data_IF_201034232056
#
_entry.id   IF_201034232056
#
_cell.length_a   1.000
_cell.length_b   1.000
_cell.length_c   1.000
_cell.angle_alpha   90.00
_cell.angle_beta   90.00
_cell.angle_gamma   90.00
#
_symmetry.space_group_name_H-M   'P 1'
#
loop_
_entity.id
_entity.type
_entity.pdbx_description
1 polymer ?
#
# COMPACT_ATOMS: atom_id res chain seq x y z
N UNK A 1 27.35 -21.87 -55.41
CA UNK A 1 26.56 -22.80 -54.64
C UNK A 1 25.78 -21.99 -54.07
N UNK A 2 24.29 -22.26 -54.20
CA UNK A 2 23.65 -23.09 -55.04
C UNK A 2 23.21 -24.31 -54.16
N UNK A 3 22.03 -24.97 -53.11
CA UNK A 3 21.37 -25.80 -54.01
C UNK A 3 20.26 -25.68 -52.74
N UNK A 4 19.12 -25.37 -53.82
CA UNK A 4 17.84 -25.92 -53.52
C UNK A 4 16.77 -26.64 -54.06
N UNK A 5 16.26 -27.35 -52.72
CA UNK A 5 15.43 -28.84 -53.50
C UNK A 5 13.88 -28.26 -52.87
N UNK A 6 12.86 -28.26 -53.60
CA UNK A 6 11.54 -28.81 -53.57
C UNK A 6 11.34 -30.15 -54.10
N UNK A 7 10.18 -30.23 -54.10
CA UNK A 7 9.06 -31.04 -53.08
C UNK A 7 8.93 -32.44 -53.55
N UNK A 8 8.66 -33.89 -52.87
CA UNK A 8 8.16 -35.08 -53.16
C UNK A 8 6.70 -35.26 -52.69
N UNK A 9 6.10 -35.71 -53.91
CA UNK A 9 4.56 -35.88 -54.15
C UNK A 9 3.94 -37.08 -53.22
N UNK A 10 2.56 -37.36 -53.05
CA UNK A 10 1.37 -37.95 -52.74
C UNK A 10 1.47 -39.12 -53.40
N UNK A 11 0.38 -40.14 -52.90
CA UNK A 11 -0.34 -40.60 -53.52
C UNK A 11 -1.84 -40.54 -53.13
N UNK A 12 -2.45 -40.91 -53.87
CA UNK A 12 -3.98 -41.28 -54.36
C UNK A 12 -4.62 -42.28 -53.87
N UNK A 13 -5.40 -42.62 -53.19
CA UNK A 13 -6.53 -43.93 -53.04
C UNK A 13 -8.10 -43.39 -52.93
N UNK A 14 -8.88 -43.72 -52.86
CA UNK A 14 -9.46 -44.17 -54.46
C UNK A 14 -10.82 -44.50 -53.84
N UNK A 15 -12.15 -44.38 -54.84
CA UNK A 15 -13.42 -44.21 -54.49
C UNK A 15 -14.44 -45.61 -54.01
N UNK A 16 -15.00 -45.65 -53.30
CA UNK A 16 -16.13 -46.57 -52.98
C UNK A 16 -17.52 -45.92 -52.71
N UNK A 17 -18.50 -46.23 -53.94
CA UNK A 17 -20.33 -46.01 -53.53
C UNK A 17 -20.86 -46.38 -52.84
N UNK A 18 -22.06 -45.87 -52.54
CA UNK A 18 -23.20 -46.14 -52.39
C UNK A 18 -23.86 -47.60 -51.00
N UNK A 19 -24.84 -47.72 -50.40
CA UNK A 19 -26.25 -47.15 -51.02
C UNK A 19 -27.06 -46.55 -49.75
N UNK A 20 -28.83 -46.33 -50.61
CA UNK A 20 -29.42 -45.34 -49.98
C UNK A 20 -30.57 -45.98 -48.88
N UNK A 21 -31.28 -45.27 -48.25
CA UNK A 21 -32.64 -45.20 -48.05
C UNK A 21 -32.66 -45.09 -46.42
N UNK A 22 -33.68 -44.95 -45.83
CA UNK A 22 -34.56 -44.81 -44.79
C UNK A 22 -35.02 -44.14 -44.01
N UNK A 23 -36.49 -43.25 -44.34
CA UNK A 23 -36.61 -42.09 -43.89
C UNK A 23 -38.09 -42.66 -42.82
N UNK A 24 -37.44 -42.13 -41.30
CA UNK A 24 -38.68 -42.13 -40.04
C UNK A 24 -38.97 -40.70 -39.88
N UNK A 25 -39.99 -40.68 -40.05
CA UNK A 25 -40.53 -39.32 -39.09
C UNK A 25 -40.53 -38.92 -38.01
N UNK A 26 -39.73 -38.14 -37.34
CA UNK A 26 -39.26 -37.52 -35.94
C UNK A 26 -40.78 -36.65 -35.05
N UNK A 27 -41.29 -36.96 -33.99
CA UNK A 27 -42.91 -36.72 -33.24
C UNK A 27 -42.33 -34.94 -33.34
N UNK A 28 -43.35 -34.27 -33.75
CA UNK A 28 -43.26 -32.68 -33.23
C UNK A 28 -43.29 -32.19 -31.94
N UNK A 29 -42.60 -32.33 -31.26
CA UNK A 29 -42.39 -31.36 -29.64
C UNK A 29 -42.61 -30.00 -30.28
N UNK A 30 -43.73 -29.52 -29.53
CA UNK A 30 -44.18 -28.32 -29.51
C UNK A 30 -43.66 -27.46 -28.52
N UNK A 31 -42.13 -26.62 -28.96
CA UNK A 31 -40.97 -26.24 -28.46
C UNK A 31 -42.00 -24.94 -27.53
N UNK A 32 -41.70 -25.37 -26.14
CA UNK A 32 -42.35 -23.71 -25.46
C UNK A 32 -41.75 -23.27 -25.64
N UNK A 33 -41.94 -21.98 -25.03
CA UNK A 33 -41.33 -20.41 -25.64
C UNK A 33 -40.41 -20.31 -24.13
N UNK A 34 -39.03 -20.32 -24.40
CA UNK A 34 -38.27 -20.23 -23.30
C UNK A 34 -38.77 -18.83 -22.51
N UNK A 35 -39.14 -19.58 -20.71
CA UNK A 35 -39.03 -18.52 -19.57
C UNK A 35 -38.63 -17.09 -19.95
N UNK A 36 -38.60 -16.04 -19.80
CA UNK A 36 -38.06 -14.85 -19.52
C UNK A 36 -36.79 -15.07 -18.77
N UNK A 37 -35.38 -15.48 -18.98
CA UNK A 37 -34.52 -15.27 -17.99
C UNK A 37 -34.54 -14.39 -17.20
N UNK A 38 -34.90 -14.81 -15.80
CA UNK A 38 -34.31 -13.83 -14.42
C UNK A 38 -32.93 -13.34 -14.80
N UNK A 39 -32.67 -12.15 -14.82
CA UNK A 39 -30.84 -11.89 -14.78
C UNK A 39 -31.05 -12.33 -13.14
N UNK A 40 -30.36 -13.19 -12.95
CA UNK A 40 -29.32 -12.91 -11.77
C UNK A 40 -28.14 -12.05 -11.78
N UNK A 41 -28.79 -11.42 -10.69
CA UNK A 41 -27.81 -9.82 -10.63
C UNK A 41 -26.77 -10.10 -10.43
N UNK A 42 -25.64 -10.06 -11.85
CA UNK A 42 -24.29 -9.90 -11.48
C UNK A 42 -24.04 -8.92 -10.79
N UNK A 43 -23.24 -8.79 -9.52
CA UNK A 43 -23.04 -7.56 -8.77
C UNK A 43 -22.56 -6.50 -9.50
N UNK A 44 -22.59 -5.21 -10.62
CA UNK A 44 -22.10 -4.84 -11.21
C UNK A 44 -20.59 -4.42 -10.59
N UNK A 45 -19.24 -4.70 -11.62
CA UNK A 45 -18.29 -4.45 -10.85
C UNK A 45 -18.06 -2.92 -11.04
N UNK A 46 -18.32 -2.45 -9.73
CA UNK A 46 -17.80 -1.23 -9.82
C UNK A 46 -16.18 -0.30 -10.13
N UNK A 47 -16.68 0.74 -10.77
CA UNK A 47 -15.60 1.28 -10.60
C UNK A 47 -14.19 0.74 -9.98
N UNK A 48 -13.27 0.69 -10.69
CA UNK A 48 -11.79 0.32 -9.73
C UNK A 48 -11.43 1.52 -8.28
N UNK A 49 -11.66 0.43 -7.45
CA UNK A 49 -11.76 1.30 -6.32
C UNK A 49 -10.15 1.15 -6.24
N UNK A 50 -9.23 2.67 -5.88
CA UNK A 50 -8.08 2.86 -5.42
C UNK A 50 -7.97 3.81 -4.29
N UNK A 51 -6.66 3.38 -3.86
CA UNK A 51 -6.28 4.30 -2.31
C UNK A 51 -5.52 5.99 -3.19
N UNK A 52 -6.31 6.99 -2.63
CA UNK A 52 -5.91 8.30 -3.02
C UNK A 52 -5.30 8.73 -1.87
N UNK A 53 -4.13 9.25 -2.44
CA UNK A 53 -3.03 10.49 -1.22
C UNK A 53 -3.03 11.59 -1.60
N UNK A 54 -3.14 12.54 -1.33
CA UNK A 54 -2.95 13.88 -1.59
C UNK A 54 -1.97 14.31 -0.54
N UNK A 55 -0.82 15.11 -1.14
CA UNK A 55 -0.37 16.31 -0.17
C UNK A 55 -0.96 17.60 -0.37
N UNK A 56 -1.14 18.31 0.72
CA UNK A 56 -1.57 19.14 0.92
C UNK A 56 -0.32 20.33 2.01
N UNK A 57 -0.14 21.58 1.16
CA UNK A 57 0.63 22.63 1.90
C UNK A 57 -0.95 23.63 1.98
N UNK A 58 -1.03 23.76 3.04
CA UNK A 58 -1.82 24.95 3.65
C UNK A 58 -0.94 25.95 4.50
N UNK A 59 -2.24 26.86 4.90
CA UNK A 59 -1.44 28.28 5.22
C UNK A 59 -1.31 28.11 6.77
N UNK A 60 -0.27 28.52 7.34
CA UNK A 60 0.14 28.42 9.04
C UNK A 60 -0.94 28.44 10.31
N UNK A 61 -2.24 29.07 9.59
CA UNK A 61 -3.19 29.58 10.55
C UNK A 61 -4.60 28.27 10.11
N UNK A 62 -4.03 27.50 9.18
CA UNK A 62 -5.39 26.68 8.93
C UNK A 62 -5.14 25.40 9.87
N UNK A 63 -6.33 24.93 10.19
CA UNK A 63 -6.62 24.13 11.27
C UNK A 63 -6.92 22.50 10.67
N UNK A 64 -7.09 21.21 11.37
CA UNK A 64 -7.26 20.36 10.94
C UNK A 64 -8.69 19.86 10.32
N UNK A 65 -9.52 20.54 11.52
CA UNK A 65 -10.82 20.40 11.36
C UNK A 65 -11.82 21.04 9.76
N UNK A 66 -10.84 22.09 9.47
CA UNK A 66 -11.38 23.17 8.23
C UNK A 66 -10.67 22.25 6.93
N UNK A 67 -9.74 21.71 7.08
CA UNK A 67 -8.84 20.74 6.10
C UNK A 67 -9.90 19.67 5.72
N UNK A 68 -10.31 19.12 7.01
CA UNK A 68 -11.68 18.10 6.60
C UNK A 68 -12.84 18.63 5.87
N UNK A 69 -13.55 19.42 6.77
CA UNK A 69 -14.33 20.24 6.10
C UNK A 69 -14.70 20.41 4.69
N UNK A 70 -13.47 20.58 4.66
CA UNK A 70 -13.01 21.55 3.14
C UNK A 70 -12.81 20.54 1.45
N UNK A 71 -12.04 19.32 2.15
CA UNK A 71 -12.28 18.00 1.74
C UNK A 71 -13.71 17.70 1.53
N UNK A 72 -14.16 17.27 2.63
CA UNK A 72 -15.46 16.63 2.30
C UNK A 72 -16.84 17.50 1.43
N UNK A 73 -16.57 18.96 1.21
CA UNK A 73 -17.09 19.63 0.41
C UNK A 73 -16.96 19.17 -0.62
N UNK A 74 -15.29 19.31 -1.51
CA UNK A 74 -14.89 18.75 -2.76
C UNK A 74 -15.36 17.85 -3.27
N UNK A 75 -15.38 16.35 -2.20
CA UNK A 75 -15.55 14.90 -2.44
C UNK A 75 -17.19 15.51 -3.01
N UNK A 76 -18.30 16.00 -2.00
CA UNK A 76 -18.96 15.96 -2.43
C UNK A 76 -19.83 16.77 -3.19
N UNK A 77 -18.90 17.64 -3.85
CA UNK A 77 -19.11 18.49 -5.29
C UNK A 77 -18.68 18.02 -6.37
N UNK A 78 -17.84 16.95 -6.40
CA UNK A 78 -17.37 16.33 -7.14
C UNK A 78 -17.99 14.60 -7.65
N UNK A 79 -19.32 14.64 -6.61
CA UNK A 79 -19.83 12.99 -6.46
C UNK A 79 -18.59 12.26 -6.22
N UNK A 80 -17.53 12.43 -5.88
CA UNK A 80 -16.43 11.50 -5.14
C UNK A 80 -16.57 10.87 -3.75
N UNK A 81 -16.38 9.68 -3.69
CA UNK A 81 -16.91 8.65 -3.05
C UNK A 81 -15.46 8.14 -2.02
N UNK A 82 -15.46 7.36 -0.85
CA UNK A 82 -14.51 6.68 -0.08
C UNK A 82 -15.00 5.86 0.53
N UNK A 83 -14.39 4.87 0.58
CA UNK A 83 -15.03 3.94 1.97
C UNK A 83 -13.64 3.37 2.93
N UNK A 84 -13.87 3.90 4.22
CA UNK A 84 -13.18 3.79 5.49
C UNK A 84 -12.96 5.31 6.32
N UNK A 85 -12.06 5.28 6.74
CA UNK A 85 -11.83 6.62 7.39
C UNK A 85 -10.76 7.99 6.57
N UNK A 86 -11.15 9.20 6.76
CA UNK A 86 -9.81 9.50 6.26
C UNK A 86 -8.97 10.04 6.80
N UNK A 87 -7.51 10.02 6.89
CA UNK A 87 -6.57 9.87 7.71
C UNK A 87 -5.53 11.39 7.04
N UNK A 88 -5.51 12.47 8.05
CA UNK A 88 -4.96 13.63 7.76
C UNK A 88 -3.62 13.45 8.66
N UNK A 89 -2.27 13.59 8.10
CA UNK A 89 -1.27 13.00 8.91
C UNK A 89 -0.06 14.40 8.82
N UNK A 90 0.08 14.76 9.29
CA UNK A 90 1.33 16.11 9.27
C UNK A 90 2.31 15.48 9.08
N UNK A 91 2.83 16.11 7.94
CA UNK A 91 4.34 15.87 7.85
C UNK A 91 5.05 17.05 7.51
N UNK A 92 6.61 16.38 7.45
CA UNK A 92 7.60 17.94 7.87
C UNK A 92 8.27 18.32 6.39
N UNK A 93 7.84 20.06 6.18
CA UNK A 93 8.06 20.44 5.35
C UNK A 93 9.70 20.23 4.20
N UNK A 94 10.60 19.80 5.32
CA UNK A 94 11.68 18.52 4.45
C UNK A 94 11.49 17.80 3.84
N UNK A 95 10.27 16.75 3.78
CA UNK A 95 9.91 15.84 3.38
C UNK A 95 8.76 16.30 2.29
N UNK A 96 8.03 17.04 2.33
CA UNK A 96 7.51 17.56 1.49
C UNK A 96 8.32 18.45 0.13
N UNK A 97 9.17 18.87 0.66
CA UNK A 97 10.01 19.76 -0.26
C UNK A 97 11.10 18.47 -0.85
N UNK A 98 11.70 17.32 -0.04
CA UNK A 98 11.96 16.47 -1.10
C UNK A 98 11.38 15.71 -2.08
N UNK A 99 9.98 15.80 -1.64
CA UNK A 99 8.63 15.08 -2.31
C UNK A 99 8.93 15.91 -3.42
N UNK A 100 8.52 17.51 -3.56
CA UNK A 100 8.06 17.89 -4.44
C UNK A 100 9.63 18.01 -5.15
N UNK A 101 10.50 17.95 -4.88
CA UNK A 101 11.79 17.89 -6.05
C UNK A 101 11.96 16.91 -6.86
N UNK A 102 11.03 15.21 -6.04
CA UNK A 102 11.41 14.47 -6.83
C UNK A 102 10.12 14.89 -8.15
N UNK A 103 9.28 15.80 -7.85
CA UNK A 103 7.85 15.91 -8.94
C UNK A 103 8.52 16.67 -9.83
N UNK A 104 8.60 18.15 -8.94
CA UNK A 104 8.80 19.46 -9.78
C UNK A 104 10.48 19.48 -9.85
N UNK A 105 11.71 18.73 -11.16
CA UNK A 105 12.33 19.24 -11.22
C UNK A 105 12.85 20.95 -10.92
N UNK A 106 12.05 21.65 -9.75
CA UNK A 106 12.75 22.80 -9.14
C UNK A 106 13.69 22.79 -8.49
N UNK A 107 14.40 24.45 -9.34
CA UNK A 107 15.60 24.88 -8.81
C UNK A 107 15.47 25.26 -7.87
N UNK A 108 16.67 24.89 -6.75
CA UNK A 108 16.54 25.23 -5.32
C UNK A 108 16.08 26.57 -5.11
N UNK A 109 15.78 27.41 -3.97
CA UNK A 109 14.98 28.49 -3.67
C UNK A 109 16.51 29.23 -3.48
N UNK A 110 16.13 30.09 -3.66
CA UNK A 110 17.12 31.35 -3.61
C UNK A 110 17.04 31.49 -1.67
N UNK A 111 18.97 31.26 -1.71
CA UNK A 111 19.54 32.41 -0.16
C UNK A 111 18.74 33.02 0.06
N UNK A 112 17.89 33.28 1.18
CA UNK A 112 17.37 34.29 1.51
C UNK A 112 18.40 34.85 2.64
N UNK A 113 18.71 36.47 2.34
CA UNK A 113 19.66 37.08 3.21
C UNK A 113 19.32 37.45 4.27
N UNK A 114 19.51 36.38 5.55
CA UNK A 114 18.67 36.11 6.90
C UNK A 114 19.30 35.23 7.61
N UNK A 115 18.70 35.09 8.68
CA UNK A 115 18.74 33.96 9.79
C UNK A 115 17.85 32.67 8.59
N UNK A 116 18.37 31.53 8.49
CA UNK A 116 17.69 30.26 7.74
C UNK A 116 16.87 29.69 8.93
N UNK A 117 15.08 29.86 8.72
CA UNK A 117 14.80 29.41 9.77
C UNK A 117 13.84 28.47 9.14
N UNK A 118 13.61 27.44 9.93
CA UNK A 118 12.92 26.09 9.13
C UNK A 118 12.09 24.97 10.47
N UNK A 119 10.75 24.65 10.01
CA UNK A 119 9.94 23.91 10.94
C UNK A 119 10.57 22.72 11.28
N UNK A 120 10.76 22.19 12.21
CA UNK A 120 11.53 20.59 12.69
C UNK A 120 10.17 19.90 12.21
N UNK A 121 10.47 18.82 11.85
CA UNK A 121 9.69 17.57 11.71
C UNK A 121 9.03 17.03 13.36
N UNK A 122 8.64 17.95 13.91
CA UNK A 122 8.15 17.55 15.46
C UNK A 122 6.54 17.69 15.37
N UNK A 123 5.82 16.35 16.26
CA UNK A 123 4.23 17.37 16.45
C UNK A 123 4.56 19.09 17.35
N UNK A 124 5.35 19.32 17.51
CA UNK A 124 5.49 20.86 17.55
C UNK A 124 5.71 21.79 17.36
N UNK A 125 5.60 23.30 17.63
CA UNK A 125 6.27 24.12 16.73
C UNK A 125 7.63 24.29 17.10
N UNK A 126 8.47 23.54 16.98
CA UNK A 126 10.25 23.66 16.69
C UNK A 126 10.67 24.22 15.70
N UNK A 127 11.27 24.67 15.74
CA UNK A 127 12.00 25.49 14.36
C UNK A 127 13.59 24.83 14.70
N UNK A 128 14.47 24.72 13.54
CA UNK A 128 15.73 25.00 13.42
C UNK A 128 16.53 26.56 12.75
N UNK A 129 17.28 27.13 13.35
CA UNK A 129 17.46 28.47 13.04
C UNK A 129 19.04 28.00 12.55
N UNK A 130 19.44 28.90 11.44
CA UNK A 130 20.79 28.48 10.70
C UNK A 130 21.37 29.68 10.68
N UNK A 131 22.23 29.93 10.97
CA UNK A 131 23.41 31.21 10.54
C UNK A 131 24.80 30.52 9.90
N UNK A 132 25.89 31.42 9.64
CA UNK A 132 27.30 31.22 9.32
C UNK A 132 28.11 30.15 10.44
N UNK A 133 28.45 29.12 10.17
CA UNK A 133 28.87 28.04 10.80
C UNK A 133 29.91 29.16 11.89
N UNK A 134 30.47 30.27 11.23
CA UNK A 134 31.87 31.05 12.03
C UNK A 134 31.13 32.23 12.83
N UNK A 135 29.53 32.12 13.42
CA UNK A 135 28.85 32.63 13.90
C UNK A 135 28.33 32.57 15.32
N UNK A 136 28.04 32.81 15.70
CA UNK A 136 27.12 32.34 17.47
C UNK A 136 25.97 33.16 17.40
N UNK A 137 24.64 32.95 17.66
CA UNK A 137 23.67 33.90 18.44
C UNK A 137 24.06 33.97 19.80
N UNK A 138 24.15 35.32 20.04
CA UNK A 138 23.66 35.95 21.59
C UNK A 138 22.53 35.81 21.81
N UNK A 139 21.73 36.38 21.21
CA UNK A 139 20.39 36.27 21.46
C UNK A 139 19.17 36.55 20.41
N UNK A 140 18.20 35.54 20.68
CA UNK A 140 17.16 35.66 19.25
C UNK A 140 15.86 36.71 19.96
N UNK A 141 15.24 37.51 19.70
CA UNK A 141 13.85 37.66 19.52
C UNK A 141 13.16 37.91 18.53
N UNK A 142 11.68 37.44 19.33
CA UNK A 142 10.68 37.19 18.48
C UNK A 142 9.25 37.73 18.85
N UNK A 143 8.90 38.61 17.68
CA UNK A 143 7.91 39.65 18.07
C UNK A 143 6.36 38.28 17.85
N UNK A 144 5.53 37.40 18.92
CA UNK A 144 4.41 37.24 18.74
C UNK A 144 3.04 37.91 18.25
N UNK A 145 2.17 37.43 17.61
CA UNK A 145 1.10 38.14 17.53
C UNK A 145 -0.04 38.56 19.03
N UNK A 146 0.18 37.60 19.71
CA UNK A 146 -0.73 38.11 20.91
C UNK A 146 0.03 38.61 21.50
N UNK A 147 1.42 37.50 22.15
CA UNK A 147 2.10 37.59 23.26
C UNK A 147 3.56 38.63 23.32
N UNK A 148 3.49 39.77 21.96
CA UNK A 148 4.42 40.48 21.83
C UNK A 148 5.37 40.01 21.50
N UNK A 149 6.52 40.78 22.21
CA UNK A 149 8.11 40.51 22.02
C UNK A 149 8.75 39.87 23.22
N UNK A 150 9.49 38.73 22.80
CA UNK A 150 10.02 37.73 23.82
C UNK A 150 11.62 37.73 22.85
N UNK A 151 12.08 37.40 24.26
CA UNK A 151 13.92 37.19 24.14
C UNK A 151 13.80 35.89 24.89
N UNK A 152 15.07 35.67 23.77
CA UNK A 152 15.75 34.03 24.47
C UNK A 152 17.07 34.22 23.96
N UNK A 153 17.87 33.36 24.83
CA UNK A 153 19.42 33.59 25.12
C UNK A 153 19.32 31.79 24.52
N UNK A 154 20.47 31.82 23.91
CA UNK A 154 21.09 30.23 23.23
C UNK A 154 21.30 29.80 24.78
N UNK A 155 20.92 28.16 24.90
CA UNK A 155 21.85 27.13 25.60
C UNK A 155 22.52 26.80 25.42
N UNK A 156 23.43 25.94 26.28
CA UNK A 156 24.32 25.19 25.61
C UNK A 156 23.58 23.68 25.16
N UNK A 157 24.35 22.85 24.47
CA UNK A 157 23.81 21.46 24.06
C UNK A 157 23.90 20.76 25.44
N UNK A 158 22.37 20.19 25.75
CA UNK A 158 22.35 19.37 26.75
C UNK A 158 20.80 19.68 27.98
N UNK A 159 21.20 21.30 27.98
CA UNK A 159 19.78 21.84 28.34
C UNK A 159 18.84 21.74 27.49
N UNK A 160 17.97 20.38 28.14
CA UNK A 160 16.90 19.81 27.31
C UNK A 160 15.48 20.92 27.65
N UNK A 161 15.41 21.58 28.64
CA UNK A 161 14.01 22.60 28.89
C UNK A 161 14.20 23.98 28.24
N UNK A 162 15.58 24.24 27.70
CA UNK A 162 15.73 25.66 27.49
C UNK A 162 15.07 25.64 25.93
N UNK A 163 14.47 26.96 25.45
CA UNK A 163 13.24 27.33 24.11
C UNK A 163 14.41 27.06 22.98
N UNK A 164 16.02 27.74 23.28
CA UNK A 164 16.77 28.01 22.12
C UNK A 164 17.91 27.74 22.73
N UNK A 165 18.59 25.87 22.06
CA UNK A 165 19.55 25.17 22.02
C UNK A 165 20.25 25.56 20.99
N UNK A 166 21.56 25.52 21.48
CA UNK A 166 22.74 25.34 20.51
C UNK A 166 23.19 24.06 19.91
N UNK A 167 22.69 23.22 18.66
CA UNK A 167 22.85 22.07 18.37
C UNK A 167 24.75 21.51 18.13
N UNK A 168 24.69 22.58 17.01
CA UNK A 168 26.00 22.63 16.45
C UNK A 168 26.53 23.95 15.55
N UNK A 169 28.01 24.20 16.36
CA UNK A 169 28.13 25.64 15.39
C UNK A 169 27.22 25.98 14.18
N UNK A 170 26.37 27.57 14.13
CA UNK A 170 25.78 27.45 12.92
C UNK A 170 24.01 26.95 12.98
N UNK A 171 24.01 26.34 13.81
CA UNK A 171 22.66 25.62 13.93
C UNK A 171 22.09 25.55 15.26
N UNK A 172 21.23 26.08 15.61
CA UNK A 172 20.07 25.97 16.98
C UNK A 172 18.45 25.67 16.60
N UNK A 173 18.15 24.48 17.77
CA UNK A 173 16.89 24.06 17.90
C UNK A 173 16.15 24.93 18.70
N UNK A 174 15.05 26.08 17.90
CA UNK A 174 13.70 26.74 18.85
C UNK A 174 12.83 25.99 19.04
N UNK A 175 12.35 25.98 20.24
CA UNK A 175 10.79 25.97 20.79
C UNK A 175 10.34 26.75 21.55
N UNK A 176 9.37 27.84 20.73
CA UNK A 176 8.86 28.89 21.68
C UNK A 176 7.98 28.45 22.38
N UNK A 177 7.94 29.07 23.71
CA UNK A 177 7.36 29.06 24.74
C UNK A 177 5.58 29.54 24.74
N UNK A 178 5.88 30.17 23.77
CA UNK A 178 4.10 30.77 23.91
C UNK A 178 3.74 29.91 22.58
N UNK A 179 2.26 29.51 22.82
CA UNK A 179 1.43 28.52 21.61
C UNK A 179 0.92 30.08 20.89
N UNK A 180 1.82 31.04 20.63
CA UNK A 180 1.27 31.97 19.71
C UNK A 180 2.18 31.92 18.49
N UNK A 181 1.29 32.77 17.29
CA UNK A 181 1.92 33.40 16.17
C UNK A 181 3.44 33.88 16.19
N UNK A 182 4.78 33.17 15.77
CA UNK A 182 5.75 34.53 15.41
C UNK A 182 5.26 35.02 14.58
N UNK A 183 5.67 36.77 14.25
CA UNK A 183 5.64 37.23 13.35
C UNK A 183 6.63 37.42 12.90
N UNK A 184 7.77 37.90 13.59
CA UNK A 184 8.83 38.57 13.13
C UNK A 184 10.34 38.36 14.25
N UNK A 185 11.03 38.57 13.81
CA UNK A 185 12.60 38.14 14.59
C UNK A 185 13.58 39.25 13.82
N UNK A 186 14.42 39.46 15.37
CA UNK A 186 15.87 39.87 15.20
C UNK A 186 16.60 38.94 15.93
N UNK A 187 18.27 38.52 15.76
CA UNK A 187 19.01 37.92 15.82
C UNK A 187 19.96 38.79 16.26
N UNK A 188 20.92 38.50 17.23
CA UNK A 188 21.97 39.20 17.50
C UNK A 188 23.02 38.20 17.46
N UNK A 189 23.94 38.35 16.44
CA UNK A 189 24.83 36.98 15.98
C UNK A 189 26.16 37.47 16.60
N UNK A 190 27.26 36.99 16.62
CA UNK A 190 28.96 37.51 17.26
C UNK A 190 29.70 36.45 15.98
N UNK A 191 30.55 37.31 15.57
CA UNK A 191 31.75 36.72 14.81
C UNK A 191 32.99 36.96 15.45
N UNK A 192 34.02 35.98 16.01
CA UNK A 192 35.49 36.44 16.27
C UNK A 192 36.22 37.27 15.16
N UNK A 193 36.68 38.10 16.10
CA UNK A 193 37.30 39.56 15.34
C UNK A 193 36.15 40.47 14.06
N UNK A 194 35.24 40.23 14.53
CA UNK A 194 34.36 41.38 13.61
C UNK A 194 32.81 41.77 14.77
N UNK A 195 32.45 43.15 14.54
CA UNK A 195 31.52 43.70 15.15
C UNK A 195 30.61 42.63 15.20
N UNK A 196 29.57 42.43 16.41
CA UNK A 196 28.15 42.19 16.23
C UNK A 196 27.45 42.64 15.07
N UNK A 197 26.34 41.53 14.70
CA UNK A 197 25.52 41.93 13.71
C UNK A 197 24.34 41.53 14.09
N UNK A 198 23.34 42.40 13.92
CA UNK A 198 21.92 42.07 14.16
C UNK A 198 21.19 41.98 13.20
N UNK A 199 20.69 40.42 12.79
CA UNK A 199 20.06 40.00 11.63
C UNK A 199 18.36 40.25 11.51
N UNK A 200 17.19 40.96 11.37
CA UNK A 200 15.96 41.01 11.27
C UNK A 200 15.20 39.92 10.23
N UNK A 201 14.01 40.09 10.69
CA UNK A 201 13.53 39.52 9.45
C UNK A 201 12.06 38.93 9.71
N UNK A 202 10.93 38.94 8.74
CA UNK A 202 9.85 38.43 8.62
C UNK A 202 10.25 36.85 9.63
N UNK A 203 8.75 36.48 10.12
CA UNK A 203 9.27 35.25 10.24
C UNK A 203 8.46 34.06 9.06
N UNK A 204 9.20 33.35 8.46
CA UNK A 204 8.84 32.78 7.90
C UNK A 204 7.47 31.94 7.78
N UNK A 205 6.21 32.77 7.12
CA UNK A 205 5.23 31.51 7.24
C UNK A 205 5.15 30.22 6.75
N UNK A 206 5.43 29.36 8.13
CA UNK A 206 5.50 27.35 7.62
C UNK A 206 4.07 27.11 6.86
N UNK A 207 3.94 27.27 5.82
CA UNK A 207 3.19 26.19 5.16
C UNK A 207 2.92 25.24 6.42
N UNK A 208 1.64 24.89 6.79
CA UNK A 208 1.47 23.08 6.98
C UNK A 208 1.37 22.17 6.07
N UNK A 209 2.07 20.73 5.77
CA UNK A 209 2.07 20.03 5.33
C UNK A 209 1.33 18.73 5.88
N UNK A 210 0.32 18.33 4.81
CA UNK A 210 -0.25 17.01 5.53
C UNK A 210 -0.07 15.70 4.28
N UNK A 211 -0.40 14.70 4.19
CA UNK A 211 -0.93 13.64 3.69
C UNK A 211 -2.21 13.30 4.13
N UNK A 212 -2.77 13.23 3.24
CA UNK A 212 -4.48 12.96 2.71
C UNK A 212 -4.46 11.39 2.40
N UNK A 213 -5.41 10.31 3.19
CA UNK A 213 -5.16 9.43 2.47
C UNK A 213 -6.73 8.92 2.78
N UNK A 214 -7.62 8.85 1.56
CA UNK A 214 -8.69 8.27 0.94
C UNK A 214 -8.83 6.90 0.50
N UNK A 215 -8.87 5.94 1.37
CA UNK A 215 -9.27 4.52 0.85
C UNK A 215 -10.46 4.02 0.30
N UNK A 216 -10.24 3.33 -0.75
CA UNK A 216 -11.31 2.55 -1.59
C UNK A 216 -11.58 3.59 -2.67
N UNK A 217 -11.15 5.03 -2.83
CA UNK A 217 -11.38 5.81 -3.44
C UNK A 217 -12.51 5.96 -4.85
N UNK A 218 -13.10 6.29 -5.14
CA UNK A 218 -14.60 6.10 -6.10
C UNK A 218 -15.10 7.66 -6.72
N UNK A 219 -14.53 7.76 -8.05
CA UNK A 219 -14.87 9.11 -8.48
C UNK A 219 -13.50 9.85 -9.97
N UNK A 220 -14.30 11.11 -10.15
CA UNK A 220 -13.28 11.32 -10.75
C UNK A 220 -12.18 12.37 -10.37
N UNK A 221 -11.01 12.03 -10.46
CA UNK A 221 -9.81 12.78 -9.41
C UNK A 221 -9.73 13.95 -9.84
N UNK A 222 -9.98 14.20 -11.03
CA UNK A 222 -9.61 16.00 -11.90
C UNK A 222 -10.85 16.59 -11.43
N UNK A 223 -12.28 16.27 -11.88
CA UNK A 223 -13.04 16.93 -10.95
C UNK A 223 -12.99 17.46 -9.57
N UNK A 224 -12.13 15.73 -8.41
CA UNK A 224 -12.15 16.57 -6.98
C UNK A 224 -10.98 17.92 -6.70
N UNK A 225 -9.52 17.78 -7.54
CA UNK A 225 -8.68 18.45 -7.73
C UNK A 225 -9.38 19.70 -8.01
N UNK A 226 -10.12 19.94 -9.00
CA UNK A 226 -10.62 21.25 -9.60
C UNK A 226 -11.75 21.69 -8.47
N UNK A 227 -12.47 21.19 -8.04
CA UNK A 227 -13.51 21.48 -6.34
C UNK A 227 -12.52 21.74 -5.55
N UNK A 228 -11.34 21.13 -5.40
CA UNK A 228 -10.59 21.58 -3.85
C UNK A 228 -9.80 23.12 -3.93
N UNK A 229 -9.74 23.40 -5.42
CA UNK A 229 -8.88 24.97 -6.20
C UNK A 229 -10.13 25.81 -6.26
N UNK A 230 -11.64 25.36 -6.20
CA UNK A 230 -12.54 26.47 -6.34
C UNK A 230 -12.97 26.75 -4.81
N UNK A 231 -12.05 28.49 -4.71
CA UNK A 231 -12.93 29.61 -3.64
C UNK A 231 -14.69 29.52 -3.28
N UNK A 232 -15.43 28.99 -3.82
CA UNK A 232 -16.85 28.75 -3.84
C UNK A 232 -17.61 27.24 -3.25
N UNK A 233 -16.26 26.77 -3.37
CA UNK A 233 -16.79 25.37 -2.88
C UNK A 233 -15.80 25.01 -1.43
N UNK A 234 -14.71 25.15 -1.26
CA UNK A 234 -13.94 25.50 -0.25
C UNK A 234 -13.65 26.50 0.10
N UNK A 235 -14.19 27.13 1.38
CA UNK A 235 -13.49 28.50 2.29
C UNK A 235 -12.20 28.99 2.08
N UNK A 236 -11.20 28.11 2.12
CA UNK A 236 -9.46 28.40 1.60
C UNK A 236 -9.01 27.27 0.55
N UNK A 237 -9.25 27.91 -0.88
CA UNK A 237 -8.47 26.86 -1.81
C UNK A 237 -7.11 26.43 -1.48
N UNK A 238 -7.01 25.05 -1.30
CA UNK A 238 -6.01 24.10 -1.64
C UNK A 238 -4.95 24.53 -2.56
N UNK A 239 -3.44 24.92 -2.44
CA UNK A 239 -2.56 24.62 -3.27
C UNK A 239 -2.38 23.02 -3.21
N UNK A 240 -3.17 22.43 -3.71
CA UNK A 240 -2.87 21.05 -4.75
C UNK A 240 -2.45 20.88 -5.45
N UNK A 241 -0.96 20.37 -5.38
CA UNK A 241 -0.35 20.11 -7.22
C UNK A 241 -1.04 18.36 -7.05
N UNK A 242 -1.15 18.18 -8.50
CA UNK A 242 -1.30 16.89 -9.37
C UNK A 242 -0.02 16.18 -9.22
N UNK A 243 0.11 15.75 -8.40
CA UNK A 243 1.57 14.42 -8.66
C UNK A 243 1.02 12.90 -9.19
N UNK A 244 0.78 13.34 -10.60
CA UNK A 244 0.34 11.85 -11.09
C UNK A 244 1.09 10.46 -10.98
N UNK A 245 2.90 11.59 -10.96
CA UNK A 245 4.26 10.25 -10.81
C UNK A 245 4.24 10.00 -9.54
N UNK A 246 3.35 10.81 -8.10
CA UNK A 246 4.06 9.97 -6.53
C UNK A 246 3.10 8.82 -6.22
N UNK A 247 1.82 7.91 -7.16
CA UNK A 247 1.18 6.92 -7.36
C UNK A 247 2.55 5.96 -7.60
N UNK A 248 3.82 6.20 -8.17
CA UNK A 248 4.64 5.19 -8.14
C UNK A 248 5.46 4.94 -7.00
N UNK A 249 5.94 6.03 -6.56
CA UNK A 249 6.66 5.88 -5.11
C UNK A 249 5.43 5.22 -4.06
N UNK A 250 4.10 5.15 -3.51
CA UNK A 250 3.36 4.99 -2.58
C UNK A 250 2.64 3.61 -3.29
N UNK A 251 2.72 3.36 -4.53
CA UNK A 251 2.14 1.60 -4.89
C UNK A 251 3.43 0.72 -4.68
N UNK A 252 4.58 1.21 -4.71
CA UNK A 252 5.99 0.11 -4.29
C UNK A 252 5.83 0.23 -2.80
N UNK A 253 5.39 1.32 -2.11
CA UNK A 253 5.57 0.79 -0.23
C UNK A 253 4.45 0.39 -0.21
N UNK A 254 2.86 0.41 -0.28
CA UNK A 254 1.84 -0.06 0.14
C UNK A 254 1.54 -1.22 -0.92
N UNK A 255 1.82 -1.98 -1.93
CA UNK A 255 1.66 -2.85 -2.45
C UNK A 255 1.14 -3.59 -1.71
N UNK A 256 2.04 -4.28 -0.68
CA UNK A 256 1.69 -5.21 0.43
C UNK A 256 0.27 -4.94 1.68
N UNK A 257 0.46 -3.45 1.83
CA UNK A 257 -0.76 -3.34 1.85
C UNK A 257 -2.23 -3.16 1.79
N UNK A 258 -2.50 -4.47 1.18
CA UNK A 258 -3.19 -5.02 0.31
C UNK A 258 -4.37 -5.46 1.31
N UNK A 259 -5.51 -4.67 1.97
CA UNK A 259 -6.79 -5.22 2.36
C UNK A 259 -7.78 -5.51 2.03
N UNK A 260 -7.43 -6.15 0.39
CA UNK A 260 -7.98 -6.92 -0.51
C UNK A 260 -8.29 -8.10 -0.38
N UNK A 261 -9.36 -9.13 -0.44
CA UNK A 261 -9.38 -10.87 -0.30
C UNK A 261 -8.31 -11.27 -1.14
N UNK A 262 -7.38 -12.15 -1.15
CA UNK A 262 -6.80 -12.80 -1.85
C UNK A 262 -5.39 -12.57 -1.93
N UNK A 263 -4.65 -13.44 -3.09
CA UNK A 263 -3.30 -13.09 -3.25
C UNK A 263 -3.04 -12.09 -4.17
N UNK A 264 -2.23 -11.47 -3.52
CA UNK A 264 -1.49 -9.96 -4.66
C UNK A 264 -0.49 -11.10 -5.26
N UNK A 265 -0.55 -10.01 -6.84
CA UNK A 265 0.59 -10.83 -7.59
C UNK A 265 1.71 -9.35 -8.18
N UNK A 266 2.61 -9.73 -8.10
CA UNK A 266 3.90 -9.08 -8.65
C UNK A 266 4.54 -9.25 -9.62
N UNK A 267 5.48 -8.61 -10.29
CA UNK A 267 6.18 -9.37 -11.80
C UNK A 267 6.62 -10.30 -11.23
N UNK A 268 7.64 -10.58 -10.75
CA UNK A 268 8.40 -11.66 -10.30
C UNK A 268 8.74 -12.27 -8.84
N UNK A 269 7.09 -12.23 -8.12
CA UNK A 269 6.59 -12.09 -6.53
C UNK A 269 5.13 -12.87 -6.71
N UNK A 270 4.53 -13.40 -5.61
CA UNK A 270 3.49 -13.91 -5.40
C UNK A 270 3.43 -12.99 -3.83
N UNK A 271 2.24 -12.47 -2.60
CA UNK A 271 2.09 -12.50 -1.63
C UNK A 271 0.87 -13.40 -1.45
N UNK A 272 1.34 -14.22 -0.77
CA UNK A 272 0.47 -15.29 -0.19
C UNK A 272 -0.51 -14.92 1.10
N UNK A 273 -1.83 -14.87 1.16
CA UNK A 273 -2.20 -14.47 2.33
C UNK A 273 -3.01 -15.81 2.73
N UNK A 274 -3.42 -15.44 4.18
CA UNK A 274 -4.08 -16.17 4.95
C UNK A 274 -4.90 -14.94 6.08
N UNK A 275 -6.51 -15.40 6.10
CA UNK A 275 -7.35 -14.38 7.22
C UNK A 275 -6.43 -14.81 9.04
N UNK A 276 -6.26 -13.48 9.64
CA UNK A 276 -6.22 -13.95 11.39
C UNK A 276 -7.32 -14.21 12.06
N UNK A 277 -7.49 -15.45 12.32
CA UNK A 277 -8.81 -16.25 13.11
C UNK A 277 -8.93 -15.07 14.43
N UNK A 278 -9.63 -13.83 14.57
CA UNK A 278 -10.44 -13.06 15.49
C UNK A 278 -10.28 -13.75 16.43
N UNK A 279 -10.06 -13.44 18.05
CA UNK A 279 -10.23 -14.43 19.13
C UNK A 279 -9.53 -15.54 19.53
N UNK A 280 -8.65 -15.78 18.45
CA UNK A 280 -7.69 -17.01 18.28
C UNK A 280 -6.25 -16.73 18.55
N UNK A 281 -5.52 -17.43 19.79
CA UNK A 281 -4.29 -17.50 19.72
C UNK A 281 -3.54 -18.10 18.08
N UNK A 282 -3.50 -17.78 17.33
CA UNK A 282 -2.90 -18.28 16.00
C UNK A 282 -1.10 -18.40 16.40
N UNK A 283 -0.48 -19.18 16.46
CA UNK A 283 0.73 -19.05 16.57
C UNK A 283 1.89 -19.05 15.21
N UNK A 284 1.12 -20.00 14.56
CA UNK A 284 1.76 -19.99 13.36
C UNK A 284 0.78 -20.13 12.05
N UNK A 285 1.07 -19.71 10.65
CA UNK A 285 -0.15 -20.08 9.89
C UNK A 285 1.13 -20.63 8.73
N UNK A 286 0.78 -22.03 7.88
CA UNK A 286 1.67 -22.25 6.97
C UNK A 286 0.99 -22.58 5.48
N UNK A 287 1.18 -22.40 4.62
CA UNK A 287 0.42 -22.67 3.38
C UNK A 287 1.47 -24.22 2.33
N UNK A 288 0.06 -24.26 2.05
CA UNK A 288 1.04 -25.40 0.93
C UNK A 288 0.59 -24.80 -0.41
N UNK A 289 1.76 -24.73 -1.23
CA UNK A 289 1.88 -23.80 -2.52
C UNK A 289 2.64 -24.56 -3.46
N UNK A 290 2.70 -24.14 -4.61
CA UNK A 290 1.73 -24.03 -5.72
C UNK A 290 0.80 -25.25 -5.82
N UNK A 291 -0.48 -24.92 -6.43
CA UNK A 291 -1.17 -26.82 -6.27
C UNK A 291 -1.99 -26.09 -7.93
N UNK A 292 -2.19 -27.33 -8.61
CA UNK A 292 -3.44 -27.04 -9.57
C UNK A 292 -4.53 -27.92 -8.86
N UNK A 293 -5.56 -28.06 -10.24
CA UNK A 293 -6.54 -28.47 -9.40
C UNK A 293 -6.91 -29.61 -8.93
N UNK A 294 -5.92 -30.76 -9.86
CA UNK A 294 -5.89 -32.34 -9.15
C UNK A 294 -5.32 -32.41 -8.42
N UNK A 295 -4.04 -31.26 -7.91
CA UNK A 295 -2.91 -31.39 -6.75
C UNK A 295 -3.71 -31.07 -5.54
N UNK A 296 -4.43 -29.96 -5.74
CA UNK A 296 -5.42 -29.75 -4.64
C UNK A 296 -6.09 -30.47 -3.95
N UNK A 297 -7.01 -31.21 -5.30
CA UNK A 297 -7.99 -32.15 -4.27
C UNK A 297 -7.45 -33.36 -4.03
N UNK A 298 -6.13 -33.67 -4.19
CA UNK A 298 -5.29 -34.64 -3.80
C UNK A 298 -4.71 -34.71 -2.17
N UNK A 299 -4.30 -33.29 -2.26
CA UNK A 299 -3.90 -32.48 -0.71
C UNK A 299 -5.24 -32.41 -0.24
N UNK A 300 -6.07 -32.05 -0.36
CA UNK A 300 -7.18 -31.94 0.36
C UNK A 300 -7.79 -33.15 1.16
N UNK A 301 -7.72 -34.32 0.11
CA UNK A 301 -8.07 -36.07 0.41
C UNK A 301 -6.97 -36.31 1.64
N UNK A 302 -5.78 -35.76 0.80
CA UNK A 302 -4.62 -35.85 2.08
C UNK A 302 -5.04 -35.47 3.80
N UNK A 303 -4.87 -34.30 3.58
CA UNK A 303 -4.57 -33.49 4.80
C UNK A 303 -6.14 -33.20 5.66
N UNK A 304 -7.15 -33.82 4.53
CA UNK A 304 -8.74 -33.96 5.61
C UNK A 304 -8.75 -35.50 6.40
N UNK A 305 -8.40 -35.88 5.62
CA UNK A 305 -8.16 -37.53 6.45
C UNK A 305 -8.31 -37.74 8.14
N UNK A 306 -9.62 -37.95 8.17
CA UNK A 306 -10.18 -38.37 9.59
C UNK A 306 -9.18 -38.78 10.63
N UNK A 307 -7.99 -39.71 9.87
CA UNK A 307 -7.22 -40.64 11.00
C UNK A 307 -6.14 -39.66 11.27
N UNK A 308 -5.63 -38.56 10.42
CA UNK A 308 -4.59 -37.51 11.16
C UNK A 308 -5.09 -36.65 11.92
N UNK A 309 -4.52 -36.75 12.74
CA UNK A 309 -4.57 -36.01 14.20
C UNK A 309 -3.59 -34.84 13.50
N UNK A 310 -4.70 -33.61 14.84
CA UNK A 310 -3.96 -32.57 14.29
C UNK A 310 -2.47 -31.82 14.92
N UNK A 311 -2.04 -33.01 15.69
CA UNK A 311 -0.92 -32.66 16.32
C UNK A 311 0.54 -33.57 15.08
N UNK A 312 0.14 -34.16 14.58
CA UNK A 312 1.20 -35.56 13.79
C UNK A 312 0.88 -34.18 12.05
N UNK A 313 0.31 -33.96 12.26
CA UNK A 313 -0.49 -33.07 11.03
C UNK A 313 0.58 -31.50 10.95
N UNK A 314 1.04 -30.53 11.94
CA UNK A 314 1.40 -29.86 12.71
C UNK A 314 3.10 -30.51 12.39
N UNK A 315 3.12 -31.33 12.70
CA UNK A 315 4.65 -31.89 13.01
C UNK A 315 5.28 -32.36 10.94
N UNK A 316 4.47 -32.97 10.47
CA UNK A 316 4.60 -33.42 9.54
C UNK A 316 4.98 -31.78 8.68
N UNK A 317 4.17 -30.74 8.82
CA UNK A 317 4.47 -29.81 8.05
C UNK A 317 5.37 -29.08 8.19
N UNK A 318 5.87 -28.68 9.78
CA UNK A 318 7.30 -28.49 9.96
C UNK A 318 8.71 -28.90 9.61
N UNK A 319 8.08 -30.63 9.11
CA UNK A 319 9.17 -31.01 8.15
C UNK A 319 9.92 -30.19 7.39
N UNK A 320 8.94 -30.62 6.51
CA UNK A 320 8.81 -29.87 4.94
C UNK A 320 8.76 -28.65 4.68
N UNK A 321 8.37 -27.71 5.57
CA UNK A 321 8.16 -26.27 5.57
C UNK A 321 9.39 -25.56 5.58
N UNK A 322 8.77 -24.41 4.01
CA UNK A 322 10.05 -23.47 4.52
C UNK A 322 9.78 -22.23 5.45
N UNK A 323 10.88 -22.17 6.83
CA UNK A 323 10.66 -21.51 7.71
C UNK A 323 10.49 -19.73 7.04
N UNK A 324 9.81 -18.61 7.99
CA UNK A 324 9.43 -17.61 7.36
C UNK A 324 10.76 -16.91 7.47
N UNK A 325 11.93 -17.09 8.46
CA UNK A 325 13.07 -16.23 7.90
C UNK A 325 14.37 -17.19 6.93
N UNK A 326 13.67 -17.77 6.05
CA UNK A 326 14.32 -18.23 5.14
C UNK A 326 14.21 -17.74 3.90
N UNK A 327 14.92 -17.73 2.59
CA UNK A 327 14.57 -16.88 1.34
C UNK A 327 13.20 -18.18 0.48
N UNK A 328 11.97 -17.28 0.21
CA UNK A 328 10.72 -18.79 -0.05
C UNK A 328 11.18 -17.84 -2.12
N UNK A 329 11.22 -19.02 -2.51
CA UNK A 329 11.09 -19.22 -4.68
C UNK A 329 10.60 -20.45 -4.89
N UNK A 330 9.90 -20.54 -5.92
CA UNK A 330 9.06 -20.98 -6.51
C UNK A 330 9.38 -21.11 -7.97
N UNK A 331 9.67 -22.14 -8.56
CA UNK A 331 9.30 -22.18 -10.43
C UNK A 331 7.80 -22.80 -10.73
N UNK A 332 7.86 -23.02 -12.23
CA UNK A 332 6.19 -23.58 -12.80
C UNK A 332 7.01 -25.01 -12.55
N UNK A 333 8.45 -25.60 -12.33
CA UNK A 333 8.45 -26.96 -12.36
C UNK A 333 8.69 -27.61 -10.96
N UNK A 334 8.55 -26.31 -9.79
CA UNK A 334 8.98 -27.01 -8.39
C UNK A 334 7.76 -27.85 -8.48
N UNK A 335 7.71 -28.85 -7.32
CA UNK A 335 6.63 -29.81 -6.55
C UNK A 335 6.43 -28.19 -5.35
N UNK A 336 4.62 -28.79 -5.18
CA UNK A 336 4.17 -27.91 -4.15
C UNK A 336 5.04 -28.13 -2.61
N UNK A 337 5.24 -26.55 -1.45
CA UNK A 337 6.05 -27.19 -0.56
C UNK A 337 5.00 -26.09 0.88
N UNK A 338 5.26 -26.59 1.44
CA UNK A 338 4.82 -25.82 2.81
C UNK A 338 5.31 -24.64 3.15
N UNK A 339 5.04 -23.58 3.19
CA UNK A 339 5.60 -22.04 3.72
C UNK A 339 4.75 -21.69 4.82
N UNK A 340 6.04 -21.03 5.89
CA UNK A 340 5.57 -20.39 7.14
C UNK A 340 5.02 -18.95 6.57
N UNK A 341 3.99 -18.39 7.30
CA UNK A 341 2.92 -17.55 7.12
C UNK A 341 3.41 -16.31 8.34
N UNK A 342 3.66 -15.04 8.07
CA UNK A 342 3.95 -14.24 9.40
C UNK A 342 3.00 -13.05 9.01
N UNK A 343 2.62 -12.51 10.69
CA UNK A 343 1.52 -11.73 10.76
C UNK A 343 2.81 -10.37 10.87
N UNK A 344 2.24 -9.41 9.88
CA UNK A 344 3.38 -8.23 10.02
C UNK A 344 3.51 -7.93 11.58
N UNK A 345 4.89 -7.24 12.33
CA UNK A 345 5.30 -6.94 13.32
C UNK A 345 4.46 -5.56 13.53
N UNK A 346 3.91 -4.67 12.52
CA UNK A 346 3.08 -3.13 12.50
C UNK A 346 1.68 -3.49 12.36
N UNK A 347 1.52 -4.90 12.37
CA UNK A 347 -0.44 -4.60 12.16
C UNK A 347 -0.62 -6.38 12.49
N UNK A 348 -0.46 -6.47 14.23
CA UNK A 348 -1.29 -7.52 14.58
C UNK A 348 -2.53 -8.04 14.58
N UNK A 349 -3.38 -7.36 13.98
CA UNK A 349 -4.56 -7.11 13.62
C UNK A 349 -4.97 -7.73 12.47
N UNK A 350 -3.74 -7.57 11.42
CA UNK A 350 -3.66 -7.90 10.21
C UNK A 350 -3.68 -8.96 9.47
N UNK A 351 -3.35 -9.74 8.32
CA UNK A 351 -3.29 -11.25 7.66
C UNK A 351 -2.03 -11.49 8.28
N UNK A 352 -1.76 -12.90 8.16
CA UNK A 352 -0.77 -13.88 7.51
C UNK A 352 0.12 -13.42 6.41
N UNK A 353 1.20 -13.36 6.00
CA UNK A 353 1.34 -12.73 4.53
C UNK A 353 2.64 -13.53 4.76
N UNK A 354 3.05 -13.74 3.28
CA UNK A 354 4.32 -14.85 2.45
C UNK A 354 4.59 -13.78 1.35
N UNK A 355 5.87 -13.21 0.58
CA UNK A 355 6.42 -12.51 -0.30
C UNK A 355 7.05 -14.64 -0.94
N UNK A 356 6.43 -14.55 -1.87
CA UNK A 356 6.96 -15.97 -2.74
C UNK A 356 7.98 -15.15 -3.58
N UNK A 357 9.01 -15.64 -4.19
CA UNK A 357 9.66 -15.46 -5.54
C UNK A 357 9.21 -16.18 -6.46
N UNK A 358 9.09 -15.67 -7.55
CA UNK A 358 8.50 -16.69 -8.85
C UNK A 358 9.51 -16.09 -9.49
N UNK A 359 10.25 -17.20 -10.14
CA UNK A 359 11.64 -16.96 -11.04
C UNK A 359 10.64 -16.84 -12.90
N UNK A 360 9.38 -16.96 -13.03
CA UNK A 360 8.87 -16.99 -14.56
C UNK A 360 7.17 -17.07 -14.12
N UNK A 361 6.59 -15.89 -13.94
CA UNK A 361 4.89 -15.83 -12.92
C UNK A 361 4.26 -16.09 -14.56
N UNK A 362 4.87 -16.00 -15.91
CA UNK A 362 3.87 -16.33 -16.92
C UNK A 362 4.22 -17.45 -17.57
N UNK A 363 5.44 -18.26 -17.16
CA UNK A 363 5.17 -19.98 -17.37
C UNK A 363 4.57 -20.21 -16.20
N UNK A 364 4.31 -20.21 -15.16
CA UNK A 364 3.77 -20.54 -14.14
C UNK A 364 2.03 -20.41 -14.45
N UNK A 365 1.81 -18.98 -14.75
CA UNK A 365 0.33 -18.91 -15.55
C UNK A 365 0.25 -19.75 -16.81
N UNK A 366 1.03 -20.26 -17.49
CA UNK A 366 0.93 -21.13 -18.52
C UNK A 366 0.35 -22.61 -17.50
N UNK A 367 1.37 -23.31 -16.97
CA UNK A 367 1.02 -24.41 -16.35
C UNK A 367 -0.01 -24.42 -15.16
N UNK A 368 -0.62 -23.69 -14.40
CA UNK A 368 -1.14 -23.88 -13.56
C UNK A 368 -2.99 -22.85 -14.11
N UNK A 369 -3.75 -23.62 -14.76
CA UNK A 369 -4.94 -23.39 -15.05
C UNK A 369 -5.57 -22.56 -14.17
N UNK A 370 -5.66 -23.39 -13.01
CA UNK A 370 -6.44 -22.62 -11.44
C UNK A 370 -5.06 -22.80 -10.40
N UNK A 371 -4.72 -21.81 -9.65
CA UNK A 371 -3.89 -21.79 -8.63
C UNK A 371 -4.42 -21.90 -7.47
N UNK A 372 -4.26 -22.80 -7.27
CA UNK A 372 -4.63 -23.51 -5.78
C UNK A 372 -3.85 -23.32 -4.44
N UNK A 373 -4.00 -23.59 -3.19
CA UNK A 373 -3.19 -23.67 -2.17
C UNK A 373 -3.92 -24.37 -0.99
N UNK A 374 -3.25 -24.85 0.13
CA UNK A 374 -4.13 -25.13 1.48
C UNK A 374 -3.24 -24.57 2.83
N UNK A 375 -4.35 -24.06 3.55
CA UNK A 375 -4.19 -23.04 4.87
C UNK A 375 -4.51 -24.05 6.02
N UNK A 376 -3.04 -24.04 6.89
CA UNK A 376 -3.23 -24.54 8.01
C UNK A 376 -2.82 -23.84 9.38
N UNK A 377 -3.98 -23.53 10.09
CA UNK A 377 -2.63 -22.57 11.47
C UNK A 377 -3.22 -23.56 12.15
N UNK A 378 -1.75 -23.26 13.20
CA UNK A 378 -1.31 -23.87 14.25
C UNK A 378 -1.46 -22.89 15.74
N UNK A 379 -1.94 -23.35 16.60
CA UNK A 379 -1.97 -22.78 17.81
C UNK A 379 -1.21 -22.70 19.18
N UNK A 380 -1.10 -21.61 19.98
CA UNK A 380 -0.20 -22.03 21.14
C UNK A 380 -1.77 -21.93 21.85
N UNK A 381 -2.28 -23.12 22.19
CA UNK A 381 -3.36 -23.49 22.92
C UNK A 381 -2.73 -24.26 24.77
N UNK A 382 -1.91 -24.17 24.77
CA UNK A 382 -0.54 -25.19 25.94
C UNK A 382 -0.31 -26.78 25.47
N UNK A 383 -0.55 -26.88 24.75
CA UNK A 383 -0.39 -28.49 24.66
C UNK A 383 0.99 -28.00 23.66
N UNK A 384 1.76 -29.12 24.40
CA UNK A 384 3.35 -29.36 23.85
C UNK A 384 3.51 -30.78 22.95
N UNK A 385 3.40 -31.26 21.69
CA UNK A 385 3.59 -29.93 20.93
C UNK A 385 2.23 -29.20 20.55
N UNK A 386 2.12 -28.04 20.12
CA UNK A 386 0.83 -27.13 19.81
C UNK A 386 0.37 -28.21 18.11
N UNK A 387 -0.96 -27.86 18.41
CA UNK A 387 -1.77 -27.96 17.13
C UNK A 387 -2.40 -27.87 16.21
N UNK A 388 -2.68 -28.32 15.58
CA UNK A 388 -3.72 -27.21 14.02
C UNK A 388 -5.51 -27.19 14.82
N UNK A 389 -5.98 -26.30 14.18
CA UNK A 389 -7.37 -25.63 14.48
C UNK A 389 -8.33 -26.70 13.09
N UNK A 390 -9.34 -27.08 13.77
CA UNK A 390 -10.37 -27.20 12.92
C UNK A 390 -11.23 -25.95 12.79
N UNK A 391 -10.90 -25.50 11.40
CA UNK A 391 -11.73 -23.96 10.88
C UNK A 391 -13.23 -24.38 10.21
N UNK A 392 -14.22 -23.77 10.38
CA UNK A 392 -15.43 -23.64 9.61
C UNK A 392 -14.72 -23.65 8.13
N UNK A 393 -14.92 -24.54 6.77
CA UNK A 393 -15.28 -24.49 5.99
C UNK A 393 -16.24 -23.31 5.43
N UNK A 394 -16.33 -22.40 4.17
CA UNK A 394 -16.44 -21.29 3.72
C UNK A 394 -17.80 -22.02 2.77
N UNK A 395 -17.98 -23.08 2.24
CA UNK A 395 -19.01 -24.40 2.22
C UNK A 395 -19.16 -25.05 2.95
N UNK A 396 -20.85 -24.70 3.54
CA UNK A 396 -21.28 -24.89 5.07
C UNK A 396 -21.50 -26.87 4.63
N UNK A 397 -21.52 -26.90 3.75
CA UNK A 397 -21.97 -28.81 3.70
C UNK A 397 -20.74 -29.71 4.05
N UNK A 398 -19.42 -28.84 3.65
CA UNK A 398 -18.09 -29.30 4.45
C UNK A 398 -17.44 -29.44 5.62
N UNK A 399 -18.43 -28.61 6.60
CA UNK A 399 -18.13 -28.77 8.00
C UNK A 399 -16.91 -27.99 8.42
N UNK A 400 -16.57 -28.56 9.61
CA UNK A 400 -14.71 -28.15 10.23
C UNK A 400 -13.89 -29.29 9.28
N UNK A 401 -12.73 -28.66 9.01
CA UNK A 401 -11.37 -28.70 8.21
C UNK A 401 -10.14 -28.34 9.08
N UNK A 402 -9.17 -28.88 8.93
CA UNK A 402 -7.81 -28.43 9.15
C UNK A 402 -7.25 -28.00 8.73
N UNK A 403 -7.53 -27.69 7.36
CA UNK A 403 -6.85 -27.44 6.44
C UNK A 403 -8.11 -26.67 4.93
N UNK A 404 -7.45 -25.56 4.96
CA UNK A 404 -8.51 -24.87 4.48
C UNK A 404 -8.34 -24.80 3.08
N UNK A 405 -8.83 -25.23 1.90
CA UNK A 405 -8.58 -24.79 0.43
C UNK A 405 -8.96 -23.48 -0.57
N UNK A 406 -7.94 -22.90 -0.93
CA UNK A 406 -8.35 -21.93 -1.49
C UNK A 406 -7.80 -21.89 -3.18
N UNK A 407 -8.37 -21.78 -4.25
CA UNK A 407 -8.31 -21.88 -5.71
C UNK A 407 -8.53 -20.20 -6.06
N UNK A 408 -7.77 -19.78 -6.80
CA UNK A 408 -8.41 -18.51 -7.27
C UNK A 408 -8.12 -19.01 -8.96
N UNK A 409 -9.29 -18.72 -9.63
CA UNK A 409 -9.86 -19.23 -10.98
C UNK A 409 -9.06 -18.20 -11.75
N UNK A 410 -9.17 -17.04 -11.58
CA UNK A 410 -8.51 -15.33 -12.26
C UNK A 410 -7.39 -15.41 -11.72
N UNK A 411 -6.21 -16.13 -11.59
CA UNK A 411 -5.07 -15.52 -11.22
C UNK A 411 -4.44 -15.59 -12.53
N UNK A 412 -4.52 -15.88 -13.55
CA UNK A 412 -4.04 -16.23 -14.95
C UNK A 412 -4.38 -14.86 -15.72
N UNK A 413 -5.54 -14.20 -15.42
CA UNK A 413 -5.65 -13.12 -15.49
C UNK A 413 -5.39 -11.58 -14.79
N UNK A 414 -5.08 -12.17 -13.44
CA UNK A 414 -4.58 -11.23 -12.38
C UNK A 414 -3.04 -10.99 -12.98
N UNK A 415 -2.32 -11.86 -13.44
CA UNK A 415 -0.45 -11.84 -13.90
C UNK A 415 -0.61 -11.03 -14.93
N UNK A 416 -1.65 -11.70 -16.27
CA UNK A 416 -2.22 -10.65 -17.54
C UNK A 416 -1.47 -8.81 -17.09
N UNK A 417 -2.76 -8.65 -16.37
CA UNK A 417 -2.78 -7.72 -15.58
C UNK A 417 -2.15 -6.79 -14.99
N UNK A 418 -1.00 -7.48 -14.03
CA UNK A 418 -0.22 -6.81 -13.79
C UNK A 418 1.33 -6.94 -14.12
N UNK A 419 1.19 -7.59 -15.06
CA UNK A 419 2.16 -7.55 -16.36
C UNK A 419 2.23 -6.24 -17.05
N UNK A 420 1.30 -5.90 -17.51
CA UNK A 420 0.43 -4.69 -18.26
C UNK A 420 1.27 -3.74 -17.97
N UNK A 421 0.67 -3.12 -16.41
CA UNK A 421 0.96 -2.39 -15.82
C UNK A 421 2.56 -2.10 -15.24
N UNK A 422 3.18 -3.41 -15.51
CA UNK A 422 4.67 -2.64 -15.74
C UNK A 422 5.48 -2.79 -17.17
N UNK A 423 4.56 -2.94 -17.88
CA UNK A 423 5.38 -2.32 -19.84
C UNK A 423 4.95 -1.02 -19.63
N UNK A 424 3.92 -0.69 -19.18
CA UNK A 424 3.69 1.39 -19.09
C UNK A 424 5.01 2.31 -18.24
#
# INVERSE_FOLDING_TARGET
MIVSVAPSQAPKAKDADGPKDGAEPKPKVKAAAPAPAVPLGGAAEGPPSTTLYLFLATGADEREDEIVIALSNALKASEAKFVGELKLKAISPGFYQELRSLVDQVAPAAEADGLGVRRLPSRGNDYELTIEPTQVMKKLTVTYKAAGKKEYVPAGPGEKDAPLVLIVPGRYAFSPQANDLPLEYAADVAEIGKKDESKSGQWPATDKHYVVTLPKFVGNREQLFEKLKDNKVVANAFNVKRSDDLLFAFASLNSTADDGEGDTFGADFVVVSAENLKNSNVRRVWVYYPLDEAALKEAVAKFRDPKLNSQTLCQEIRKEAVPFDQAAAVKADDPPRWYELQLPRDNPGGRFARKIMVDNLFEMAGKYKTLGRLIVWEFDNGLTPPSAISTNHPKPEVGKVWALDREDKDWGIKVKKATERNKK
#
